data_IF_841128346654
#
_entry.id   IF_841128346654
#
_cell.length_a   1.000
_cell.length_b   1.000
_cell.length_c   1.000
_cell.angle_alpha   90.00
_cell.angle_beta   90.00
_cell.angle_gamma   90.00
#
_symmetry.space_group_name_H-M   'P 1'
#
loop_
_entity.id
_entity.type
_entity.pdbx_description
1 polymer ?
#
# COMPACT_ATOMS: atom_id res chain seq x y z
N UNK A 1 1.43 -6.25 -5.11
CA UNK A 1 1.10 -5.04 -4.29
C UNK A 1 -0.13 -4.03 -5.71
N UNK A 2 -1.50 -3.51 -5.10
CA UNK A 2 -1.95 -2.91 -5.92
C UNK A 2 -2.44 -1.66 -5.88
N UNK A 3 -1.41 -0.89 -6.92
CA UNK A 3 -1.79 0.91 -6.87
C UNK A 3 -3.77 0.97 -7.24
N UNK A 4 -4.01 1.48 -6.22
CA UNK A 4 -5.46 2.03 -6.26
C UNK A 4 -5.61 3.72 -6.32
N UNK A 5 -6.63 4.31 -6.91
CA UNK A 5 -7.21 5.67 -6.81
C UNK A 5 -7.64 6.21 -5.74
N UNK A 6 -7.93 6.95 -5.45
CA UNK A 6 -8.60 8.19 -4.38
C UNK A 6 -10.27 7.35 -4.58
N UNK A 7 -10.76 7.34 -5.64
CA UNK A 7 -12.31 6.56 -5.40
C UNK A 7 -12.25 5.31 -5.58
N UNK A 8 -11.27 4.82 -4.91
CA UNK A 8 -11.11 3.02 -5.06
C UNK A 8 -11.30 2.19 -6.47
N UNK A 9 -10.85 2.96 -7.03
CA UNK A 9 -10.62 2.11 -8.61
C UNK A 9 -8.97 1.46 -8.25
N UNK A 10 -9.17 0.16 -8.55
CA UNK A 10 -7.78 -0.76 -8.45
C UNK A 10 -7.29 -0.44 -10.03
N UNK A 11 -5.85 0.49 -10.58
CA UNK A 11 -5.48 0.59 -11.87
C UNK A 11 -4.70 -0.69 -12.30
N UNK A 12 -3.23 -1.16 -11.17
CA UNK A 12 -2.78 -1.91 -11.54
C UNK A 12 -2.63 -3.09 -10.21
N UNK A 13 -1.83 -3.97 -10.77
CA UNK A 13 -1.74 -5.19 -9.59
C UNK A 13 -0.16 -5.56 -9.84
N UNK A 14 1.03 -5.05 -9.33
CA UNK A 14 2.41 -4.91 -9.06
C UNK A 14 2.31 -6.39 -8.67
N UNK A 15 3.27 -6.79 -9.45
CA UNK A 15 4.02 -8.53 -9.20
C UNK A 15 3.68 -9.31 -10.32
N UNK A 16 4.32 -10.87 -10.54
CA UNK A 16 4.18 -11.50 -8.79
C UNK A 16 5.14 -11.16 -8.46
N UNK A 17 5.54 -11.57 -7.01
CA UNK A 17 6.52 -11.19 -6.04
C UNK A 17 6.21 -12.76 -4.58
N UNK A 18 7.30 -13.59 -4.89
CA UNK A 18 7.33 -14.25 -4.00
C UNK A 18 6.87 -14.21 -2.38
N UNK A 19 5.98 -14.60 -1.85
CA UNK A 19 5.37 -14.92 -0.76
C UNK A 19 6.39 -14.80 0.42
N UNK A 20 7.64 -15.02 0.63
CA UNK A 20 8.76 -15.06 1.48
C UNK A 20 9.05 -13.12 1.37
N UNK A 21 9.27 -12.23 0.39
CA UNK A 21 9.52 -11.14 0.50
C UNK A 21 8.92 -10.31 1.51
N UNK A 22 9.12 -9.42 2.04
CA UNK A 22 8.98 -8.28 3.30
C UNK A 22 7.82 -7.10 1.92
N UNK A 23 6.83 -7.24 2.24
CA UNK A 23 6.38 -5.67 1.71
C UNK A 23 6.93 -4.77 1.53
N UNK A 24 8.19 -4.35 2.24
CA UNK A 24 9.18 -2.93 2.58
C UNK A 24 10.07 -3.33 1.15
N UNK A 25 10.14 -4.50 1.02
CA UNK A 25 11.38 -4.95 0.07
C UNK A 25 10.76 -4.94 -1.71
N UNK A 26 9.38 -5.66 -1.73
CA UNK A 26 8.66 -6.00 -2.50
C UNK A 26 8.40 -4.09 -3.05
N UNK A 27 7.60 -2.89 -2.20
CA UNK A 27 7.66 -1.95 -2.27
C UNK A 27 9.14 -1.38 -3.01
N UNK A 28 10.55 -1.73 -2.43
CA UNK A 28 11.29 -0.84 -2.50
C UNK A 28 11.94 -1.26 -3.80
N UNK A 29 11.59 -2.31 -4.56
CA UNK A 29 11.43 -3.13 -6.26
C UNK A 29 10.73 -2.46 -6.90
N UNK A 30 9.40 -2.51 -6.82
CA UNK A 30 8.67 -0.95 -7.09
C UNK A 30 8.95 -0.04 -7.87
N UNK A 31 9.28 0.78 -6.60
CA UNK A 31 9.75 2.04 -6.47
C UNK A 31 11.02 2.06 -7.77
N UNK A 32 12.27 1.03 -7.23
CA UNK A 32 13.34 1.48 -8.36
C UNK A 32 12.94 0.72 -9.46
N UNK A 33 11.69 -0.21 -10.27
CA UNK A 33 11.79 -0.60 -11.16
C UNK A 33 11.05 0.26 -12.37
N UNK A 34 12.17 1.20 -12.94
CA UNK A 34 11.61 2.74 -13.26
C UNK A 34 10.41 3.20 -14.39
N UNK A 35 9.61 1.71 -13.85
CA UNK A 35 8.40 1.87 -15.85
C UNK A 35 7.32 1.78 -15.00
N UNK A 36 6.91 1.64 -13.89
CA UNK A 36 5.34 1.33 -13.10
C UNK A 36 4.65 2.28 -12.94
N UNK A 37 5.02 2.79 -11.70
CA UNK A 37 4.82 4.18 -11.20
C UNK A 37 4.68 5.47 -11.89
N UNK A 38 5.95 5.66 -12.44
CA UNK A 38 6.31 6.81 -12.77
C UNK A 38 5.16 7.13 -14.60
N UNK A 39 4.73 6.18 -14.58
CA UNK A 39 4.08 5.60 -16.33
C UNK A 39 2.58 6.11 -15.47
N UNK A 40 1.93 6.49 -14.11
CA UNK A 40 0.84 6.70 -13.57
C UNK A 40 0.68 7.91 -12.80
N UNK A 41 2.08 7.90 -12.11
CA UNK A 41 2.35 8.72 -10.97
C UNK A 41 3.08 9.55 -11.58
N UNK A 42 2.90 11.45 -11.44
CA UNK A 42 3.46 12.71 -11.39
C UNK A 42 4.65 13.08 -10.10
N UNK A 43 5.29 13.54 -10.58
CA UNK A 43 6.32 14.24 -9.46
C UNK A 43 4.88 15.49 -8.21
N UNK A 44 5.72 15.42 -7.27
CA UNK A 44 4.47 15.77 -5.97
C UNK A 44 3.06 14.98 -5.95
N UNK A 45 2.72 14.02 -6.91
CA UNK A 45 1.93 13.04 -6.32
C UNK A 45 1.86 12.50 -4.68
N UNK A 46 0.60 12.70 -4.11
CA UNK A 46 0.13 12.28 -2.55
C UNK A 46 0.16 10.88 -2.66
N UNK A 47 1.05 10.18 -1.84
CA UNK A 47 1.65 8.80 -1.67
C UNK A 47 0.53 8.42 -0.59
N UNK A 48 -0.21 7.58 -0.35
CA UNK A 48 -0.53 7.22 0.72
C UNK A 48 -1.00 5.47 0.91
N UNK A 49 -0.05 5.22 2.04
CA UNK A 49 0.85 4.23 2.25
C UNK A 49 0.52 3.79 3.58
N UNK A 50 0.39 2.19 4.11
CA UNK A 50 0.24 1.95 5.51
C UNK A 50 1.19 2.04 6.09
N UNK A 51 1.28 1.39 7.49
CA UNK A 51 1.99 1.44 8.77
C UNK A 51 3.06 0.40 8.24
N UNK A 52 3.18 -0.63 7.97
CA UNK A 52 4.20 -1.63 7.13
C UNK A 52 4.98 -0.87 6.26
N UNK A 53 4.74 0.23 5.70
CA UNK A 53 5.49 0.52 4.87
C UNK A 53 6.37 2.32 5.18
N UNK A 54 6.87 2.04 6.65
CA UNK A 54 7.69 3.22 6.68
C UNK A 54 9.29 3.46 6.71
N UNK A 55 9.58 2.28 6.32
CA UNK A 55 10.92 1.90 5.96
C UNK A 55 11.15 1.97 4.21
N UNK A 56 10.11 2.72 3.36
CA UNK A 56 10.04 3.33 2.46
C UNK A 56 9.42 5.04 1.42
N UNK A 57 9.22 5.27 2.68
CA UNK A 57 8.98 6.48 2.93
C UNK A 57 9.97 7.73 2.30
N UNK A 58 10.82 7.75 2.74
CA UNK A 58 11.98 8.08 2.44
C UNK A 58 12.91 8.04 1.42
N UNK A 59 12.14 6.88 0.32
CA UNK A 59 12.52 6.14 -1.09
C UNK A 59 11.35 7.00 -2.10
N UNK A 60 10.11 7.09 -1.22
CA UNK A 60 9.06 8.02 -1.75
C UNK A 60 9.59 9.08 -2.33
N UNK A 61 9.62 9.88 -1.23
CA UNK A 61 10.13 11.04 -1.12
C UNK A 61 11.61 11.61 -1.84
N UNK A 62 12.42 10.95 -2.32
CA UNK A 62 13.79 10.22 -2.99
C UNK A 62 13.24 10.33 -4.46
N UNK A 63 11.75 9.62 -4.85
CA UNK A 63 11.39 10.25 -5.92
C UNK A 63 10.82 11.10 -6.48
N UNK A 64 10.27 11.78 -5.97
CA UNK A 64 9.36 12.98 -5.57
C UNK A 64 8.20 12.76 -5.59
N UNK A 65 7.90 12.05 -4.61
CA UNK A 65 6.38 11.92 -4.33
C UNK A 65 6.39 12.18 -3.00
N UNK A 66 5.07 12.52 -2.58
CA UNK A 66 4.65 12.71 -1.29
C UNK A 66 3.95 11.59 -0.27
N UNK A 67 4.84 11.16 0.71
CA UNK A 67 4.32 10.00 1.26
C UNK A 67 3.20 10.84 2.52
N UNK A 68 2.20 9.90 2.69
CA UNK A 68 1.58 10.15 3.92
C UNK A 68 1.35 8.70 4.55
N UNK A 69 1.51 8.68 5.78
CA UNK A 69 1.73 7.63 6.67
C UNK A 69 0.66 8.23 7.90
N UNK A 70 -0.09 7.34 8.47
CA UNK A 70 -0.80 6.90 9.94
C UNK A 70 0.53 7.56 10.58
N UNK A 71 -0.06 8.51 11.62
CA UNK A 71 0.69 9.35 11.96
C UNK A 71 0.72 8.20 13.73
N UNK A 72 2.35 8.39 14.48
CA UNK A 72 2.46 6.89 15.19
C UNK A 72 2.40 8.16 16.89
N UNK A 73 1.48 7.17 17.80
CA UNK A 73 1.25 8.10 19.11
C UNK A 73 3.28 8.18 19.16
N UNK A 74 3.86 9.32 19.77
CA UNK A 74 5.10 9.12 20.13
C UNK A 74 5.51 8.60 21.79
N UNK A 75 6.52 7.96 21.88
CA UNK A 75 6.48 7.58 23.27
C UNK A 75 6.81 8.46 23.98
N UNK A 76 5.54 8.07 25.46
CA UNK A 76 5.71 9.01 26.36
C UNK A 76 4.39 9.96 26.05
N UNK A 77 4.01 9.95 24.85
CA UNK A 77 2.20 10.32 24.87
C UNK A 77 1.00 9.36 24.70
N UNK A 78 0.38 9.83 25.32
CA UNK A 78 -0.74 8.95 25.62
C UNK A 78 -2.42 9.62 24.45
N UNK A 79 -1.63 10.59 23.71
CA UNK A 79 -2.91 10.91 22.77
C UNK A 79 -2.28 11.92 21.72
N UNK A 80 -2.94 11.56 20.75
CA UNK A 80 -2.47 12.24 19.36
C UNK A 80 -2.72 14.06 19.50
N UNK A 81 -2.12 15.00 19.13
CA UNK A 81 -2.55 16.26 19.07
C UNK A 81 -4.26 16.24 18.02
N UNK A 82 -4.83 17.44 18.39
CA UNK A 82 -5.83 17.31 17.23
C UNK A 82 -5.47 17.50 15.70
N UNK A 83 -4.76 18.43 15.64
CA UNK A 83 -3.44 18.22 14.39
C UNK A 83 -3.52 17.02 13.81
N UNK A 84 -2.82 16.04 14.45
CA UNK A 84 -2.26 14.59 14.00
C UNK A 84 -3.18 13.66 13.56
N UNK A 85 -4.35 13.88 14.73
CA UNK A 85 -5.56 12.59 15.06
C UNK A 85 -6.14 13.58 13.32
N UNK A 86 -6.32 14.63 13.02
CA UNK A 86 -7.12 14.76 11.76
C UNK A 86 -6.33 14.20 10.41
N UNK A 87 -4.98 14.60 10.32
CA UNK A 87 -4.22 13.91 9.15
C UNK A 87 -4.33 12.65 9.48
N UNK A 88 -4.52 11.74 10.62
CA UNK A 88 -4.44 10.23 10.80
C UNK A 88 -5.78 9.67 10.04
N UNK A 89 -6.99 10.89 10.21
CA UNK A 89 -8.07 10.52 10.21
C UNK A 89 -8.14 10.82 8.73
N UNK A 90 -8.09 11.50 8.09
CA UNK A 90 -7.85 12.01 6.22
C UNK A 90 -6.99 10.46 5.77
N UNK A 91 -5.96 10.20 6.27
CA UNK A 91 -5.57 8.89 5.55
C UNK A 91 -6.65 8.03 5.69
N UNK A 92 -6.44 7.51 6.85
CA UNK A 92 -7.69 6.36 7.01
C UNK A 92 -8.86 6.22 6.37
N UNK A 93 -9.15 7.41 6.14
CA UNK A 93 -10.69 7.58 5.41
C UNK A 93 -10.72 7.19 3.69
N UNK A 94 -8.82 7.13 3.35
CA UNK A 94 -9.03 6.92 1.85
C UNK A 94 -8.60 5.61 1.57
N UNK A 95 -7.65 4.89 2.85
CA UNK A 95 -7.42 3.62 2.92
C UNK A 95 -8.64 2.87 3.05
N UNK A 96 -9.74 2.95 3.71
CA UNK A 96 -11.28 2.27 4.26
C UNK A 96 -11.69 2.27 2.61
N UNK A 97 -11.92 2.64 1.56
CA UNK A 97 -11.89 2.40 0.76
C UNK A 97 -11.47 1.10 -0.60
N UNK A 98 -9.78 1.33 -0.52
CA UNK A 98 -8.99 0.59 -1.26
C UNK A 98 -9.21 -0.86 0.00
N UNK A 99 -9.60 -0.86 1.33
CA UNK A 99 -9.66 -2.25 1.71
C UNK A 99 -10.77 -2.43 1.63
N UNK A 100 -11.98 -1.68 1.33
CA UNK A 100 -13.75 -2.42 0.93
C UNK A 100 -13.88 -3.01 -0.27
N UNK A 101 -12.25 -2.88 -1.43
CA UNK A 101 -12.32 -3.00 -2.73
C UNK A 101 -11.77 -4.60 -2.66
N UNK A 102 -10.57 -4.28 -1.50
CA UNK A 102 -10.34 -5.72 -1.04
C UNK A 102 -11.17 -6.95 -0.69
N UNK A 103 -11.77 -6.73 0.22
CA UNK A 103 -12.67 -7.30 1.06
C UNK A 103 -13.30 -8.01 -0.32
N UNK A 104 -13.86 -7.52 -1.19
CA UNK A 104 -14.77 -8.23 -2.17
C UNK A 104 -13.74 -9.03 -2.91
N UNK A 105 -12.85 -9.40 -3.48
CA UNK A 105 -11.60 -10.24 -3.56
C UNK A 105 -11.78 -11.47 -2.63
N UNK A 106 -11.97 -11.18 -0.97
CA UNK A 106 -11.89 -12.04 -0.10
C UNK A 106 -13.24 -12.92 -0.16
N UNK A 107 -14.32 -12.52 -0.86
CA UNK A 107 -15.91 -13.04 -0.52
C UNK A 107 -15.53 -14.29 -1.86
N UNK A 108 -14.77 -14.19 -2.73
CA UNK A 108 -15.19 -15.35 -4.12
C UNK A 108 -14.55 -16.99 -3.51
N UNK A 109 -15.77 -17.36 -3.60
CA UNK A 109 -15.77 -19.13 -2.80
C UNK A 109 -14.28 -20.10 -3.51
N UNK A 110 -14.08 -19.45 -5.05
CA UNK A 110 -12.98 -20.21 -5.45
C UNK A 110 -12.04 -19.88 -4.39
N UNK A 111 -11.20 -18.74 -4.02
CA UNK A 111 -10.60 -18.19 -3.15
C UNK A 111 -10.83 -18.90 -1.50
N UNK A 112 -11.62 -19.50 -1.37
CA UNK A 112 -12.38 -19.87 -0.07
C UNK A 112 -11.94 -21.23 0.97
N UNK A 113 -11.31 -21.75 -0.70
CA UNK A 113 -10.62 -23.07 0.33
C UNK A 113 -8.83 -22.65 -0.52
N UNK A 114 -8.07 -23.45 0.88
CA UNK A 114 -6.84 -23.64 0.51
C UNK A 114 -6.58 -24.51 -0.71
N UNK A 115 -6.30 -23.79 -1.98
CA UNK A 115 -5.25 -24.57 -3.05
C UNK A 115 -3.93 -25.05 -2.43
N UNK A 116 -3.75 -25.71 -2.68
CA UNK A 116 -2.36 -26.71 -2.25
C UNK A 116 -1.13 -26.13 -3.42
N UNK A 117 -0.01 -25.91 -2.68
CA UNK A 117 0.97 -24.96 -4.28
C UNK A 117 1.36 -25.68 -5.07
N UNK A 118 1.12 -27.37 -4.66
CA UNK A 118 1.77 -28.17 -5.94
C UNK A 118 0.71 -28.52 -6.34
N UNK A 119 -0.70 -28.01 -6.68
CA UNK A 119 -1.68 -28.45 -7.49
C UNK A 119 -2.04 -27.22 -8.93
N UNK A 120 -0.83 -26.31 -8.53
CA UNK A 120 -0.61 -25.10 -9.50
C UNK A 120 0.49 -25.85 -10.76
N UNK A 121 0.56 -25.11 -11.54
CA UNK A 121 1.34 -25.79 -12.80
C UNK A 121 2.73 -24.80 -12.71
N UNK A 122 3.65 -25.36 -12.64
CA UNK A 122 4.97 -24.73 -12.33
C UNK A 122 5.60 -23.85 -13.66
N UNK A 123 5.52 -23.16 -13.07
CA UNK A 123 5.88 -22.10 -14.34
C UNK A 123 7.24 -21.84 -14.60
#
# INVERSE_FOLDING_TARGET
MSLCLPDGYCLDTLGPFYGTENDAKITGHIAKTKNKLSEWCDYGDVMIVDRGFTDIVEVFSDLGYEPQIPVYLPKGQKQHTTKEANEARLVTKVRWTVESYHARLKKWRFFSDRIENQSLPKL
#
